data_IF_461216620671
#
_entry.id   IF_461216620671
#
_cell.length_a   1.000
_cell.length_b   1.000
_cell.length_c   1.000
_cell.angle_alpha   90.00
_cell.angle_beta   90.00
_cell.angle_gamma   90.00
#
_symmetry.space_group_name_H-M   'P 1'
#
loop_
_entity.id
_entity.type
_entity.pdbx_description
1 polymer ?
#
# COMPACT_ATOMS: atom_id res chain seq x y z
N UNK A 1 -15.18 -11.26 -13.72
CA UNK A 1 -14.76 -11.59 -12.08
C UNK A 1 -15.22 -12.67 -11.41
N UNK A 2 -16.86 -12.68 -12.41
CA UNK A 2 -17.47 -14.13 -11.65
C UNK A 2 -17.15 -15.25 -12.62
N UNK A 3 -15.94 -15.41 -13.73
CA UNK A 3 -15.46 -16.61 -14.08
C UNK A 3 -14.74 -17.33 -13.41
N UNK A 4 -13.99 -17.23 -12.10
CA UNK A 4 -13.01 -17.80 -11.61
C UNK A 4 -13.90 -18.34 -10.51
N UNK A 5 -13.95 -18.11 -9.51
CA UNK A 5 -15.15 -18.31 -8.55
C UNK A 5 -15.85 -19.54 -9.20
N UNK A 6 -16.87 -19.61 -10.07
CA UNK A 6 -17.99 -20.90 -10.49
C UNK A 6 -17.31 -21.84 -10.71
N UNK A 7 -15.80 -22.10 -11.10
CA UNK A 7 -14.98 -23.27 -10.76
C UNK A 7 -14.77 -24.18 -9.60
N UNK A 8 -14.84 -23.15 -8.25
CA UNK A 8 -14.87 -23.84 -7.56
C UNK A 8 -15.70 -24.89 -6.58
N UNK A 9 -16.88 -24.29 -7.40
CA UNK A 9 -18.35 -24.67 -7.08
C UNK A 9 -18.48 -26.38 -7.87
N UNK A 10 -17.68 -26.71 -8.32
CA UNK A 10 -17.54 -27.99 -9.95
C UNK A 10 -16.57 -28.75 -9.41
N UNK A 11 -15.44 -28.42 -8.36
CA UNK A 11 -14.46 -29.30 -8.18
C UNK A 11 -14.93 -30.63 -7.40
N UNK A 12 -15.85 -30.80 -6.15
CA UNK A 12 -16.89 -31.56 -5.56
C UNK A 12 -16.62 -33.26 -6.63
N UNK A 13 -17.37 -33.07 -7.60
CA UNK A 13 -17.23 -34.26 -8.39
C UNK A 13 -15.96 -34.28 -9.45
N UNK A 14 -15.26 -33.75 -9.20
CA UNK A 14 -13.39 -33.92 -9.74
C UNK A 14 -12.97 -34.45 -9.26
N UNK A 15 -12.95 -34.41 -8.17
CA UNK A 15 -11.79 -35.34 -6.91
C UNK A 15 -12.27 -36.99 -7.58
N UNK A 16 -13.27 -37.16 -7.61
CA UNK A 16 -13.65 -38.59 -7.48
C UNK A 16 -12.83 -39.46 -8.93
N UNK A 17 -12.42 -38.74 -10.07
CA UNK A 17 -12.02 -39.36 -11.11
C UNK A 17 -10.45 -39.69 -10.71
N UNK A 18 -10.04 -40.18 -9.69
CA UNK A 18 -8.74 -41.01 -9.40
C UNK A 18 -8.08 -41.69 -10.80
N UNK A 19 -7.10 -41.20 -11.05
CA UNK A 19 -5.93 -42.14 -11.95
C UNK A 19 -4.54 -41.21 -12.57
N UNK A 20 -3.94 -41.15 -11.65
CA UNK A 20 -2.34 -40.11 -12.60
C UNK A 20 -2.05 -39.05 -12.74
N UNK A 21 -3.55 -38.50 -13.50
CA UNK A 21 -3.97 -37.21 -13.89
C UNK A 21 -4.24 -36.20 -12.49
N UNK A 22 -3.78 -37.29 -11.50
CA UNK A 22 -4.06 -36.15 -9.89
C UNK A 22 -3.01 -35.14 -9.40
N UNK A 23 -1.80 -35.08 -10.45
CA UNK A 23 -0.74 -33.92 -9.83
C UNK A 23 -1.31 -33.07 -10.59
N UNK A 24 -1.04 -32.63 -11.80
CA UNK A 24 -1.59 -31.71 -12.78
C UNK A 24 -2.73 -31.02 -11.85
N UNK A 25 -3.95 -31.56 -11.40
CA UNK A 25 -4.66 -31.42 -10.98
C UNK A 25 -4.95 -31.09 -9.82
N UNK A 26 -4.07 -31.40 -8.69
CA UNK A 26 -3.80 -30.66 -7.36
C UNK A 26 -2.84 -29.58 -7.42
N UNK A 27 -1.74 -29.17 -8.27
CA UNK A 27 -1.65 -28.31 -8.53
C UNK A 27 -2.13 -27.12 -9.38
N UNK A 28 -3.06 -27.35 -10.17
CA UNK A 28 -4.00 -26.53 -10.75
C UNK A 28 -5.22 -26.24 -9.38
N UNK A 29 -5.42 -27.16 -8.62
CA UNK A 29 -6.35 -26.60 -6.91
C UNK A 29 -5.25 -25.82 -6.02
N UNK A 30 -4.13 -25.67 -5.89
CA UNK A 30 -3.73 -25.05 -5.19
C UNK A 30 -3.00 -23.64 -5.93
N UNK A 31 -2.95 -23.72 -7.43
CA UNK A 31 -3.41 -22.45 -7.93
C UNK A 31 -4.30 -21.52 -7.64
N UNK A 32 -5.11 -22.35 -7.80
CA UNK A 32 -6.30 -21.26 -7.56
C UNK A 32 -6.98 -20.83 -6.52
N UNK A 33 -7.01 -21.34 -5.87
CA UNK A 33 -6.59 -21.25 -3.98
C UNK A 33 -5.73 -19.58 -3.87
N UNK A 34 -4.00 -19.69 -4.85
CA UNK A 34 -3.40 -18.98 -4.82
C UNK A 34 -3.99 -17.26 -5.26
N UNK A 35 -3.95 -17.67 -6.74
CA UNK A 35 -4.99 -16.57 -7.81
C UNK A 35 -6.19 -16.32 -6.69
N UNK A 36 -7.04 -16.74 -6.39
CA UNK A 36 -8.08 -16.49 -5.53
C UNK A 36 -7.81 -15.27 -4.48
N UNK A 37 -6.52 -15.71 -3.47
CA UNK A 37 -6.32 -14.75 -2.66
C UNK A 37 -5.88 -13.65 -2.95
N UNK A 38 -4.86 -13.75 -4.31
CA UNK A 38 -3.92 -12.81 -5.16
C UNK A 38 -5.02 -11.95 -5.41
N UNK A 39 -6.29 -12.05 -5.94
CA UNK A 39 -6.95 -11.49 -6.83
C UNK A 39 -8.03 -10.59 -5.21
N UNK A 40 -7.87 -10.89 -4.48
CA UNK A 40 -9.07 -10.25 -3.39
C UNK A 40 -7.78 -9.64 -2.83
N UNK A 41 -6.49 -9.50 -2.41
CA UNK A 41 -5.64 -8.54 -2.25
C UNK A 41 -5.66 -7.84 -2.87
N UNK A 42 -5.68 -7.68 -4.65
CA UNK A 42 -5.59 -6.61 -5.86
C UNK A 42 -6.94 -5.75 -5.65
N UNK A 43 -7.89 -6.60 -5.65
CA UNK A 43 -8.83 -5.58 -5.04
C UNK A 43 -8.73 -4.78 -3.80
N UNK A 44 -7.95 -5.38 -2.96
CA UNK A 44 -8.03 -4.16 -1.60
C UNK A 44 -7.02 -3.05 -2.23
N UNK A 45 -6.19 -3.53 -2.74
CA UNK A 45 -4.94 -2.65 -3.42
C UNK A 45 -5.39 -1.86 -4.02
N UNK A 46 -6.55 -1.80 -5.10
CA UNK A 46 -7.08 -1.16 -5.97
C UNK A 46 -7.80 0.11 -5.39
N UNK A 47 -8.53 -0.68 -4.31
CA UNK A 47 -9.65 0.44 -3.79
C UNK A 47 -8.69 1.41 -3.46
N UNK A 48 -7.77 1.17 -2.31
CA UNK A 48 -6.64 2.06 -1.44
C UNK A 48 -6.25 3.11 -2.63
N UNK A 49 -5.73 2.66 -3.82
CA UNK A 49 -5.20 3.16 -4.88
C UNK A 49 -6.21 4.64 -5.48
N UNK A 50 -7.96 4.33 -4.89
CA UNK A 50 -8.71 4.52 -5.65
C UNK A 50 -8.35 4.45 -7.38
N UNK A 51 -8.39 3.45 -8.40
CA UNK A 51 -8.04 3.40 -9.31
C UNK A 51 -9.07 1.66 -9.62
N UNK A 52 -10.27 2.23 -10.57
CA UNK A 52 -10.44 1.15 -11.05
C UNK A 52 -10.64 1.33 -12.44
N UNK A 53 -10.17 0.51 -13.33
CA UNK A 53 -9.87 0.69 -14.78
C UNK A 53 -9.30 2.30 -15.94
N UNK A 54 -8.23 2.22 -14.65
CA UNK A 54 -7.99 3.82 -14.44
C UNK A 54 -8.51 5.04 -14.67
N UNK A 55 -9.67 4.60 -14.13
CA UNK A 55 -10.81 5.88 -13.44
C UNK A 55 -10.63 5.67 -12.22
N UNK A 56 -10.42 7.08 -11.66
CA UNK A 56 -11.12 7.15 -10.24
C UNK A 56 -12.37 7.31 -9.58
N UNK A 57 -12.83 6.53 -8.43
CA UNK A 57 -13.95 6.90 -7.99
C UNK A 57 -14.12 8.05 -7.09
N UNK A 58 -15.50 8.69 -7.53
CA UNK A 58 -15.70 9.79 -6.05
C UNK A 58 -16.45 9.51 -5.34
N UNK A 59 -16.07 8.42 -4.46
CA UNK A 59 -16.83 7.62 -3.11
C UNK A 59 -17.24 8.38 -2.43
N UNK A 60 -16.29 9.74 -1.58
CA UNK A 60 -16.61 10.57 -1.05
C UNK A 60 -16.04 12.26 -1.53
N UNK A 61 -16.94 13.30 -1.15
CA UNK A 61 -16.37 14.14 -1.41
C UNK A 61 -14.92 14.76 -1.60
N UNK A 62 -14.48 15.10 -2.57
CA UNK A 62 -13.05 15.68 -2.59
C UNK A 62 -13.07 16.75 -1.54
N UNK A 63 -11.62 16.98 -1.01
CA UNK A 63 -11.05 17.78 -0.23
C UNK A 63 -10.10 18.58 -0.53
N UNK A 64 -10.20 18.98 -1.78
CA UNK A 64 -9.75 19.84 -2.51
C UNK A 64 -10.84 20.44 -3.32
N UNK A 65 -10.90 22.17 -3.53
CA UNK A 65 -11.73 22.84 -4.43
C UNK A 65 -11.08 23.69 -5.23
N UNK A 66 -11.62 24.01 -5.90
CA UNK A 66 -10.84 25.04 -6.95
C UNK A 66 -11.58 26.74 -6.42
N UNK A 67 -11.05 27.27 -6.22
CA UNK A 67 -11.40 28.96 -6.09
C UNK A 67 -10.99 29.67 -6.63
N UNK A 68 -10.66 29.12 -8.11
CA UNK A 68 -10.65 30.78 -9.26
C UNK A 68 -11.86 31.26 -9.69
N UNK A 69 -11.69 32.42 -10.08
CA UNK A 69 -12.79 32.65 -11.37
C UNK A 69 -12.56 32.35 -12.53
N UNK A 70 -13.82 32.16 -13.05
CA UNK A 70 -14.46 31.87 -14.33
C UNK A 70 -13.44 32.11 -15.60
N UNK A 71 -13.47 33.12 -15.06
CA UNK A 71 -12.38 34.08 -16.42
C UNK A 71 -10.95 33.34 -16.50
N UNK A 72 -10.81 33.32 -15.13
CA UNK A 72 -8.92 32.79 -15.00
C UNK A 72 -8.62 31.24 -15.67
N UNK A 73 -10.02 30.43 -15.32
CA UNK A 73 -10.14 29.13 -15.39
C UNK A 73 -9.61 29.10 -17.08
N UNK A 74 -10.79 30.07 -17.61
CA UNK A 74 -11.01 29.50 -19.20
C UNK A 74 -9.23 30.10 -19.70
N UNK A 75 -8.60 31.16 -19.41
CA UNK A 75 -7.47 31.74 -19.62
C UNK A 75 -6.36 31.04 -19.66
N UNK A 76 -5.92 29.99 -18.68
CA UNK A 76 -4.81 29.41 -18.13
C UNK A 76 -5.20 27.85 -18.54
N UNK A 77 -4.58 27.41 -19.28
CA UNK A 77 -4.25 26.01 -19.09
C UNK A 77 -4.22 24.86 -18.31
N UNK A 78 -3.27 25.28 -17.21
CA UNK A 78 -2.92 24.96 -16.24
C UNK A 78 -2.58 25.79 -14.90
N UNK A 79 -3.55 25.86 -13.46
CA UNK A 79 -3.17 26.21 -12.61
C UNK A 79 -3.36 25.39 -11.12
N UNK A 80 -1.98 26.07 -10.36
CA UNK A 80 -1.71 25.12 -9.20
C UNK A 80 -2.44 25.52 -7.96
N UNK A 81 -3.40 24.56 -7.11
CA UNK A 81 -3.88 24.69 -5.91
C UNK A 81 -2.77 25.02 -5.40
N UNK A 82 -2.70 25.90 -3.99
CA UNK A 82 -1.57 25.79 -2.92
C UNK A 82 -2.64 25.23 -2.13
N UNK A 83 -2.01 24.58 -0.87
CA UNK A 83 -2.60 23.90 0.14
C UNK A 83 -2.28 24.49 1.48
N UNK A 84 -1.86 25.77 1.27
CA UNK A 84 -1.87 26.58 2.55
C UNK A 84 -3.00 27.93 2.32
N UNK A 85 -3.46 28.01 1.28
CA UNK A 85 -4.87 28.84 1.36
C UNK A 85 -5.86 27.89 1.55
N UNK A 86 -7.50 29.07 1.26
CA UNK A 86 -8.89 27.62 1.54
C UNK A 86 -8.60 27.20 0.57
N UNK A 87 -7.97 26.43 -0.82
CA UNK A 87 -8.23 25.63 -1.80
C UNK A 87 -8.15 24.27 -1.21
N UNK A 88 -7.44 23.77 0.04
CA UNK A 88 -7.78 22.69 0.55
C UNK A 88 -8.02 23.13 1.91
N UNK A 89 -9.63 21.99 2.22
CA UNK A 89 -10.34 22.07 3.36
C UNK A 89 -9.27 21.28 4.93
N UNK A 90 -8.22 21.42 4.65
CA UNK A 90 -6.73 21.10 6.01
C UNK A 90 -7.74 19.27 6.50
N UNK A 91 -8.50 18.59 5.48
CA UNK A 91 -8.94 17.12 6.38
C UNK A 91 -7.90 16.42 5.13
N UNK A 92 -7.36 15.38 5.80
CA UNK A 92 -7.03 14.19 4.35
C UNK A 92 -8.24 13.05 4.05
N UNK A 93 -8.39 12.72 2.79
CA UNK A 93 -9.45 12.15 2.20
C UNK A 93 -10.42 11.00 3.41
N UNK A 94 -11.02 10.40 3.20
CA UNK A 94 -11.39 9.67 5.00
C UNK A 94 -10.97 8.46 4.26
N UNK A 95 -10.82 7.42 2.86
CA UNK A 95 -10.67 6.40 2.58
C UNK A 95 -9.25 6.49 1.19
N UNK A 96 -8.48 5.84 1.15
CA UNK A 96 -7.80 6.15 -0.08
C UNK A 96 -7.00 7.42 -0.64
N UNK A 97 -7.08 7.00 -1.82
CA UNK A 97 -6.87 8.51 -2.40
C UNK A 97 -7.82 9.53 -2.76
N UNK A 98 -7.46 11.01 -2.75
CA UNK A 98 -8.74 11.44 -3.15
C UNK A 98 -8.38 11.31 -4.75
N UNK A 99 -9.75 11.28 -5.61
CA UNK A 99 -10.07 11.08 -6.56
C UNK A 99 -9.10 12.14 -7.70
N UNK A 100 -8.78 13.60 -7.39
CA UNK A 100 -8.56 14.90 -7.81
C UNK A 100 -6.59 14.74 -8.33
N UNK A 101 -6.19 13.51 -7.60
CA UNK A 101 -4.69 13.15 -8.11
C UNK A 101 -5.22 12.53 -9.07
N UNK A 102 -5.48 12.05 -9.84
CA UNK A 102 -6.19 11.14 -11.18
C UNK A 102 -5.76 12.24 -12.09
N UNK A 103 -6.37 13.60 -11.92
CA UNK A 103 -6.88 14.34 -12.76
C UNK A 103 -5.72 15.78 -12.70
N UNK A 104 -4.55 15.25 -12.21
CA UNK A 104 -3.87 16.46 -11.86
C UNK A 104 -2.42 15.83 -12.54
N UNK A 105 -2.24 17.45 -13.11
CA UNK A 105 -0.41 16.60 -14.03
C UNK A 105 0.91 16.19 -13.05
N UNK A 106 0.60 16.82 -12.18
CA UNK A 106 1.72 16.42 -11.13
C UNK A 106 1.81 15.18 -10.35
N UNK A 107 0.60 14.22 -11.10
CA UNK A 107 0.36 12.84 -9.87
C UNK A 107 1.55 11.93 -10.28
N UNK A 108 2.04 12.37 -11.50
CA UNK A 108 3.28 10.68 -10.91
C UNK A 108 4.38 11.12 -10.28
N UNK A 109 4.66 12.02 -9.99
CA UNK A 109 5.83 12.61 -9.13
C UNK A 109 5.34 12.59 -7.81
N UNK A 110 4.30 12.50 -7.27
CA UNK A 110 3.48 12.40 -6.20
C UNK A 110 3.20 10.77 -5.61
N UNK A 111 2.84 10.27 -6.33
CA UNK A 111 2.70 8.95 -6.36
C UNK A 111 4.02 7.67 -6.66
N UNK A 112 4.71 8.43 -7.41
CA UNK A 112 6.32 7.64 -7.20
C UNK A 112 7.04 8.08 -6.48
N UNK A 113 7.09 9.00 -5.43
CA UNK A 113 7.43 9.02 -3.83
C UNK A 113 6.22 8.55 -3.04
N UNK A 114 5.52 8.78 -2.97
CA UNK A 114 4.20 7.79 -2.02
C UNK A 114 4.15 6.36 -2.19
N UNK A 115 4.75 5.78 -3.39
CA UNK A 115 4.90 4.35 -3.69
C UNK A 115 5.87 3.96 -2.59
N UNK A 116 7.03 4.56 -3.02
CA UNK A 116 8.61 4.27 -2.54
C UNK A 116 8.69 4.29 -0.95
N UNK A 117 7.93 5.09 -0.64
CA UNK A 117 7.51 5.32 0.84
C UNK A 117 7.16 4.31 1.78
N UNK A 118 5.93 3.71 0.98
CA UNK A 118 4.88 3.10 1.77
C UNK A 118 5.78 1.38 1.26
N UNK A 119 6.53 1.14 0.19
CA UNK A 119 7.37 0.01 0.20
C UNK A 119 8.38 -0.17 1.07
N UNK A 120 8.97 0.84 1.24
CA UNK A 120 9.95 0.83 2.29
C UNK A 120 9.30 0.29 3.67
N UNK A 121 8.32 1.33 4.08
CA UNK A 121 7.80 0.38 5.42
C UNK A 121 7.29 -0.86 5.50
N UNK A 122 6.55 -1.13 4.04
CA UNK A 122 5.84 -2.99 4.28
C UNK A 122 7.30 -3.35 4.43
N UNK A 123 8.40 -3.30 3.60
CA UNK A 123 9.69 -3.62 3.78
C UNK A 123 10.67 -4.11 4.94
N UNK A 124 10.17 -3.04 5.64
CA UNK A 124 11.01 -3.04 6.88
C UNK A 124 9.79 -3.76 8.04
N UNK A 125 8.89 -4.05 8.05
CA UNK A 125 7.84 -4.66 9.06
C UNK A 125 8.18 -6.39 8.48
N UNK A 126 8.09 -6.55 7.12
CA UNK A 126 8.10 -7.70 6.89
C UNK A 126 9.98 -8.05 7.12
N UNK A 127 10.88 -7.63 7.07
CA UNK A 127 12.22 -8.09 7.62
C UNK A 127 12.11 -8.39 8.84
N UNK A 128 11.17 -7.54 9.92
CA UNK A 128 11.20 -7.78 11.55
C UNK A 128 10.81 -8.40 11.33
N UNK A 129 9.17 -9.19 10.74
CA UNK A 129 8.47 -10.17 10.79
C UNK A 129 10.01 -11.52 10.44
N UNK A 130 10.23 -11.68 9.91
CA UNK A 130 11.67 -12.65 9.27
C UNK A 130 12.36 -12.55 10.32
N UNK A 131 13.22 -11.99 11.17
CA UNK A 131 14.04 -12.13 12.09
C UNK A 131 13.13 -12.35 13.60
N UNK A 132 11.64 -11.87 13.48
CA UNK A 132 11.20 -12.61 14.87
C UNK A 132 10.99 -14.04 14.83
N UNK A 133 10.77 -14.40 13.54
CA UNK A 133 10.54 -15.75 13.25
C UNK A 133 11.91 -17.02 13.57
N UNK A 134 12.97 -15.97 12.84
CA UNK A 134 14.67 -16.80 13.38
C UNK A 134 14.80 -16.75 15.02
N UNK A 135 14.30 -15.67 15.85
CA UNK A 135 14.52 -15.97 17.39
C UNK A 135 13.49 -16.80 17.78
N UNK A 136 12.20 -17.42 17.39
CA UNK A 136 11.76 -18.44 17.87
C UNK A 136 12.33 -19.88 17.38
N UNK A 137 12.91 -19.93 16.21
CA UNK A 137 13.86 -21.17 15.79
C UNK A 137 14.66 -21.30 16.66
N UNK A 138 15.82 -20.25 16.96
CA UNK A 138 17.08 -20.47 17.97
C UNK A 138 16.12 -20.64 19.41
N UNK A 139 15.20 -20.47 19.87
CA UNK A 139 14.56 -20.95 20.91
C UNK A 139 14.11 -22.34 20.91
N UNK A 140 13.80 -23.02 19.93
CA UNK A 140 12.92 -24.37 19.59
C UNK A 140 14.23 -24.92 19.43
N UNK A 141 15.53 -24.73 18.78
CA UNK A 141 16.71 -25.37 19.11
C UNK A 141 17.28 -25.45 20.50
N UNK A 142 16.78 -24.72 21.29
CA UNK A 142 17.43 -24.25 22.57
C UNK A 142 19.27 -23.70 22.39
N UNK A 143 19.67 -23.08 20.97
CA UNK A 143 21.09 -22.67 20.54
C UNK A 143 21.17 -21.20 21.14
N UNK A 144 21.30 -20.96 22.16
CA UNK A 144 21.73 -19.46 23.09
C UNK A 144 22.69 -18.76 22.60
N UNK A 145 23.59 -19.55 22.16
CA UNK A 145 24.61 -19.17 21.47
C UNK A 145 24.52 -17.79 19.89
N UNK A 146 23.70 -18.61 19.22
CA UNK A 146 22.98 -18.09 18.16
C UNK A 146 22.36 -16.45 18.24
N UNK A 147 21.64 -17.14 19.57
CA UNK A 147 20.70 -15.41 19.66
C UNK A 147 21.47 -14.12 20.27
N UNK A 148 22.85 -14.52 20.73
CA UNK A 148 23.64 -13.60 21.60
C UNK A 148 24.33 -12.96 19.98
N UNK A 149 24.92 -13.80 19.54
CA UNK A 149 25.85 -13.64 18.37
C UNK A 149 25.22 -13.80 16.76
N UNK A 150 24.07 -13.65 16.73
CA UNK A 150 23.13 -13.66 15.33
C UNK A 150 22.10 -12.80 15.05
N UNK A 151 21.40 -13.34 15.92
CA UNK A 151 19.96 -12.48 16.41
C UNK A 151 20.07 -10.76 16.83
N UNK A 152 20.64 -11.32 18.09
CA UNK A 152 20.46 -9.35 18.57
C UNK A 152 21.61 -8.75 17.76
N UNK A 153 22.76 -8.65 17.42
CA UNK A 153 23.14 -7.50 16.31
C UNK A 153 22.62 -7.56 14.92
N UNK A 154 21.55 -8.37 14.77
CA UNK A 154 20.78 -8.08 13.34
C UNK A 154 19.65 -7.24 14.08
N UNK A 155 18.83 -7.73 15.16
CA UNK A 155 17.73 -6.77 15.47
C UNK A 155 18.86 -5.35 15.86
N UNK A 156 19.88 -4.93 16.28
CA UNK A 156 20.18 -3.87 16.84
C UNK A 156 20.34 -2.90 15.46
N UNK A 157 21.03 -3.59 14.48
CA UNK A 157 21.22 -2.45 13.34
C UNK A 157 19.76 -2.52 12.41
N UNK A 158 18.92 -3.54 12.47
CA UNK A 158 17.54 -3.12 12.03
C UNK A 158 16.63 -2.19 12.39
N UNK A 159 16.90 -2.29 13.85
CA UNK A 159 16.17 -1.15 14.59
C UNK A 159 16.94 0.51 14.38
N UNK A 160 18.27 0.57 14.51
CA UNK A 160 18.82 1.49 14.33
C UNK A 160 18.69 2.49 13.22
N UNK A 161 19.21 1.50 11.95
CA UNK A 161 18.83 2.54 10.61
C UNK A 161 17.36 2.30 9.89
N UNK A 162 16.96 1.55 10.10
CA UNK A 162 15.72 0.94 9.17
C UNK A 162 14.27 1.33 9.65
N UNK A 163 14.35 0.53 11.34
CA UNK A 163 13.64 0.86 11.56
C UNK A 163 13.26 2.98 12.00
N UNK A 164 14.26 3.58 12.26
CA UNK A 164 14.91 4.92 12.86
C UNK A 164 14.26 5.69 11.51
N UNK A 165 14.19 5.53 10.14
CA UNK A 165 13.83 6.04 8.50
C UNK A 165 12.54 5.89 8.46
N UNK A 166 12.16 4.58 8.97
CA UNK A 166 10.17 4.22 8.71
C UNK A 166 9.69 5.87 10.13
N UNK A 167 10.05 5.42 11.51
CA UNK A 167 9.74 6.88 11.89
C UNK A 167 9.70 8.05 11.67
N UNK A 168 10.98 8.24 11.13
CA UNK A 168 11.22 9.46 10.55
C UNK A 168 10.04 10.05 9.32
N UNK A 169 9.42 9.42 8.36
CA UNK A 169 8.61 9.03 7.54
C UNK A 169 7.32 9.56 8.22
N UNK A 170 6.81 8.88 8.88
CA UNK A 170 5.53 9.01 9.93
C UNK A 170 5.78 10.63 10.45
N UNK A 171 6.60 10.58 11.25
CA UNK A 171 6.69 12.21 11.80
C UNK A 171 6.83 13.17 10.53
N UNK A 172 7.33 12.95 9.57
CA UNK A 172 7.54 13.74 8.63
C UNK A 172 5.65 14.34 8.20
N UNK A 173 5.21 12.89 8.05
CA UNK A 173 3.97 13.02 7.57
C UNK A 173 3.15 13.76 8.41
N UNK A 174 3.12 13.92 9.68
CA UNK A 174 2.55 14.28 11.15
C UNK A 174 2.40 15.64 10.98
N UNK A 175 3.43 16.54 11.68
CA UNK A 175 4.47 17.39 12.00
C UNK A 175 4.96 18.47 10.86
N UNK A 176 5.18 18.30 9.08
CA UNK A 176 4.93 19.09 8.26
C UNK A 176 3.53 19.45 7.35
N UNK A 177 2.75 20.69 7.86
CA UNK A 177 1.87 20.88 7.53
C UNK A 177 2.01 22.31 6.83
N UNK A 178 0.89 22.52 5.13
CA UNK A 178 1.55 24.12 4.91
C UNK A 178 0.82 24.94 5.11
N UNK A 179 0.31 25.13 6.39
CA UNK A 179 -0.21 26.19 7.47
C UNK A 179 0.75 26.37 8.80
N UNK A 180 1.77 25.68 8.93
CA UNK A 180 2.65 25.43 9.90
C UNK A 180 3.76 27.13 9.74
N UNK A 181 3.58 28.05 10.79
CA UNK A 181 4.32 29.12 10.89
C UNK A 181 5.77 29.14 10.81
N UNK A 182 6.69 28.21 10.69
CA UNK A 182 7.87 27.72 10.40
C UNK A 182 8.56 28.41 9.17
N UNK A 183 7.74 28.99 8.05
CA UNK A 183 8.85 30.36 7.12
C UNK A 183 8.05 31.37 7.58
N UNK A 184 8.68 32.62 7.90
CA UNK A 184 8.38 33.79 7.46
C UNK A 184 8.34 33.65 5.81
N UNK A 185 6.83 34.60 6.06
CA UNK A 185 6.05 35.20 4.66
C UNK A 185 7.38 35.46 3.59
#
# INVERSE_FOLDING_TARGET
MHLQHGWYFKEKPLADLKNTSNRNMEYLFWRTVHNTSDGIFSIYTGFIYNDIFSKSLRIFSSHWAINYNESTIRTNALLQLDPATDDYSGTPYPFGMDPVWQMAENKIVFLNAFKMKISIIFGVLHMLFGVSLSLKNYRYFKNQMSVYCEFIPQLIFLIFLFLYMVLLMFMKWIIYSPKSTDLPT
#
